data_IF_976256788400
#
_entry.id   IF_976256788400
#
_cell.length_a   1.000
_cell.length_b   1.000
_cell.length_c   1.000
_cell.angle_alpha   90.00
_cell.angle_beta   90.00
_cell.angle_gamma   90.00
#
_symmetry.space_group_name_H-M   'P 1'
#
loop_
_entity.id
_entity.type
_entity.pdbx_description
1 polymer ?
#
# COMPACT_ATOMS: atom_id res chain seq x y z
N UNK A 1 28.78 -85.92 32.67
CA UNK A 1 29.85 -87.03 33.17
C UNK A 1 30.27 -87.60 32.33
N UNK A 2 31.37 -87.61 31.33
CA UNK A 2 31.93 -88.20 30.13
C UNK A 2 33.48 -88.48 30.54
N UNK A 3 33.34 -90.18 30.52
CA UNK A 3 34.50 -90.72 30.72
C UNK A 3 35.93 -90.65 29.73
N UNK A 4 37.05 -90.69 30.76
CA UNK A 4 38.25 -90.73 30.41
C UNK A 4 38.44 -91.75 28.57
N UNK A 5 39.89 -91.18 28.26
CA UNK A 5 40.11 -92.01 27.72
C UNK A 5 41.93 -91.56 27.65
N UNK A 6 42.87 -92.64 28.20
CA UNK A 6 44.44 -92.62 27.97
C UNK A 6 45.06 -92.56 26.42
N UNK A 7 45.84 -91.97 25.98
CA UNK A 7 47.29 -92.00 25.43
C UNK A 7 48.09 -91.01 25.83
N UNK A 8 49.09 -91.86 26.27
CA UNK A 8 50.38 -91.96 26.01
C UNK A 8 51.26 -90.83 25.22
N UNK A 9 52.35 -90.30 25.82
CA UNK A 9 53.56 -89.83 26.24
C UNK A 9 54.36 -89.41 24.93
N UNK A 10 54.97 -88.89 23.88
CA UNK A 10 55.80 -88.05 22.94
C UNK A 10 56.73 -86.77 23.44
N UNK A 11 57.94 -87.23 23.68
CA UNK A 11 58.50 -85.93 23.50
C UNK A 11 58.72 -85.20 22.62
N UNK A 12 59.23 -84.18 22.83
CA UNK A 12 59.23 -82.52 21.55
C UNK A 12 59.60 -81.66 22.84
N UNK A 13 60.45 -81.61 22.95
CA UNK A 13 61.78 -79.75 23.72
C UNK A 13 62.90 -79.72 22.22
N UNK A 14 62.23 -78.87 21.10
CA UNK A 14 63.49 -78.43 20.60
C UNK A 14 64.26 -78.01 21.41
N UNK A 15 66.36 -78.24 20.54
CA UNK A 15 67.20 -77.32 20.90
C UNK A 15 67.18 -76.43 21.44
N UNK A 16 67.90 -75.94 22.18
CA UNK A 16 68.21 -74.48 22.27
C UNK A 16 69.64 -73.97 21.47
N UNK A 17 69.28 -72.75 20.40
CA UNK A 17 69.78 -72.33 19.41
C UNK A 17 70.57 -71.31 20.21
N UNK A 18 72.24 -71.24 20.26
CA UNK A 18 72.94 -70.65 21.14
C UNK A 18 73.39 -69.43 20.67
N UNK A 19 72.90 -68.69 20.40
CA UNK A 19 73.32 -67.00 19.63
C UNK A 19 74.00 -66.52 20.11
N UNK A 20 75.69 -67.03 18.69
CA UNK A 20 76.55 -66.54 18.45
C UNK A 20 76.84 -65.23 19.09
N UNK A 21 77.88 -64.45 20.19
CA UNK A 21 77.99 -63.42 20.71
C UNK A 21 77.77 -62.28 19.48
N UNK A 22 78.15 -62.82 18.60
CA UNK A 22 78.23 -61.73 16.89
C UNK A 22 77.02 -61.45 16.81
N UNK A 23 75.98 -62.01 16.67
CA UNK A 23 74.18 -61.97 17.05
C UNK A 23 73.49 -61.06 17.18
N UNK A 24 74.32 -61.41 18.69
CA UNK A 24 73.35 -60.58 19.92
C UNK A 24 73.92 -59.47 19.86
N UNK A 25 75.28 -58.76 19.29
CA UNK A 25 75.43 -57.85 19.37
C UNK A 25 75.14 -57.05 17.84
N UNK A 26 74.54 -57.54 17.03
CA UNK A 26 73.99 -56.67 15.67
C UNK A 26 72.66 -56.82 15.94
N UNK A 27 71.83 -57.38 16.92
CA UNK A 27 70.69 -57.60 16.79
C UNK A 27 70.36 -56.71 18.54
N UNK A 28 71.23 -56.17 19.30
CA UNK A 28 71.27 -55.00 20.00
C UNK A 28 71.74 -53.86 19.66
N UNK A 29 72.37 -53.47 18.57
CA UNK A 29 72.95 -52.66 17.56
C UNK A 29 71.46 -51.69 17.28
N UNK A 30 70.64 -52.76 16.23
CA UNK A 30 69.12 -52.79 15.73
C UNK A 30 68.45 -52.20 16.52
N UNK A 31 68.38 -52.51 17.91
CA UNK A 31 67.17 -52.44 18.51
C UNK A 31 67.56 -50.74 19.01
N UNK A 32 69.03 -50.57 19.71
CA UNK A 32 69.25 -49.66 20.15
C UNK A 32 69.19 -48.40 18.87
N UNK A 33 69.58 -48.24 17.68
CA UNK A 33 69.30 -47.63 16.91
C UNK A 33 67.58 -47.49 15.93
N UNK A 34 66.68 -48.32 16.89
CA UNK A 34 65.60 -48.62 16.21
C UNK A 34 64.46 -47.51 17.78
N UNK A 35 65.38 -48.04 18.93
CA UNK A 35 64.89 -46.88 19.91
C UNK A 35 65.52 -45.77 19.85
N UNK A 36 66.53 -44.90 19.61
CA UNK A 36 66.99 -43.38 19.28
C UNK A 36 66.15 -43.10 18.12
N UNK A 37 65.84 -43.53 17.22
CA UNK A 37 64.96 -42.77 15.85
C UNK A 37 63.68 -43.06 16.57
N UNK A 38 63.12 -43.81 17.37
CA UNK A 38 61.48 -43.68 17.76
C UNK A 38 61.37 -42.49 18.66
N UNK A 39 62.69 -42.14 20.08
CA UNK A 39 62.62 -41.09 20.43
C UNK A 39 62.82 -39.75 19.91
N UNK A 40 63.78 -39.82 18.79
CA UNK A 40 63.79 -39.12 17.68
C UNK A 40 62.33 -38.18 17.53
N UNK A 41 62.03 -39.05 16.87
CA UNK A 41 60.42 -39.01 16.58
C UNK A 41 59.28 -38.57 17.52
N UNK A 42 59.28 -39.41 18.56
CA UNK A 42 58.77 -38.63 19.70
C UNK A 42 58.67 -37.33 20.34
N UNK A 43 59.97 -36.92 20.03
CA UNK A 43 60.26 -35.88 20.60
C UNK A 43 59.88 -34.81 19.61
N UNK A 44 59.84 -34.61 18.20
CA UNK A 44 60.08 -34.28 17.23
C UNK A 44 58.27 -33.87 17.38
N UNK A 45 57.26 -35.13 17.73
CA UNK A 45 55.79 -35.34 17.91
C UNK A 45 55.81 -34.16 19.22
N UNK A 46 56.18 -34.47 20.39
CA UNK A 46 56.10 -33.60 21.44
C UNK A 46 56.42 -32.29 21.29
N UNK A 47 57.22 -31.76 20.75
CA UNK A 47 57.61 -30.63 20.18
C UNK A 47 56.60 -29.68 19.08
N UNK A 48 56.18 -30.24 18.29
CA UNK A 48 55.26 -30.12 17.69
C UNK A 48 53.72 -29.49 18.38
N UNK A 49 53.17 -30.95 18.87
CA UNK A 49 51.91 -30.82 19.82
C UNK A 49 52.32 -29.62 20.48
N UNK A 50 53.51 -29.28 21.36
CA UNK A 50 53.66 -27.79 22.68
C UNK A 50 53.41 -26.85 21.41
N UNK A 51 54.29 -26.90 20.41
CA UNK A 51 53.58 -25.25 19.74
C UNK A 51 52.87 -25.34 19.31
N UNK A 52 52.30 -26.64 18.80
CA UNK A 52 50.51 -26.08 18.56
C UNK A 52 50.09 -25.30 19.53
N UNK A 53 49.73 -26.01 20.84
CA UNK A 53 49.13 -25.63 21.75
C UNK A 53 49.59 -24.13 22.64
N UNK A 54 50.73 -23.64 22.34
CA UNK A 54 50.93 -22.65 22.61
C UNK A 54 51.13 -21.33 21.34
N UNK A 55 50.64 -22.14 20.30
CA UNK A 55 49.87 -20.94 18.96
C UNK A 55 48.56 -20.84 19.20
N UNK A 56 48.07 -22.00 19.75
CA UNK A 56 46.14 -21.44 20.03
C UNK A 56 46.16 -20.82 21.63
N UNK A 57 47.23 -21.20 22.54
CA UNK A 57 46.97 -20.29 23.49
C UNK A 57 47.28 -18.68 22.91
N UNK A 58 47.90 -18.56 22.46
CA UNK A 58 48.48 -17.21 21.70
C UNK A 58 47.33 -16.41 21.13
N UNK A 59 46.68 -17.35 20.55
CA UNK A 59 45.56 -16.73 19.60
C UNK A 59 44.26 -16.98 20.44
N UNK A 60 43.91 -17.47 21.64
CA UNK A 60 43.46 -17.49 22.15
C UNK A 60 43.28 -16.32 23.45
N UNK A 61 44.41 -15.74 24.14
CA UNK A 61 44.96 -14.68 24.75
C UNK A 61 44.81 -13.61 23.85
N UNK A 62 45.26 -13.48 22.45
CA UNK A 62 45.22 -12.54 21.82
C UNK A 62 44.36 -12.53 20.24
N UNK A 63 43.16 -12.12 20.66
CA UNK A 63 42.14 -12.71 19.34
C UNK A 63 42.30 -11.24 18.72
N UNK A 64 42.58 -12.19 17.26
CA UNK A 64 42.88 -10.80 16.42
C UNK A 64 41.31 -9.82 16.45
N UNK A 65 41.79 -8.97 16.62
CA UNK A 65 40.59 -7.82 16.44
C UNK A 65 39.78 -7.84 15.76
N UNK A 66 38.25 -8.24 15.72
CA UNK A 66 37.58 -9.20 14.30
C UNK A 66 37.41 -8.17 13.62
N UNK A 67 38.06 -7.90 12.19
CA UNK A 67 37.66 -7.31 11.61
C UNK A 67 36.78 -7.35 11.50
N UNK A 68 35.71 -5.94 11.23
CA UNK A 68 34.22 -5.72 11.36
C UNK A 68 34.30 -6.11 9.76
N UNK A 69 33.75 -6.96 9.52
CA UNK A 69 33.53 -7.24 7.67
C UNK A 69 32.36 -6.65 6.91
N UNK A 70 32.78 -5.12 7.75
CA UNK A 70 32.35 -4.07 6.64
C UNK A 70 33.49 -3.10 6.26
N UNK A 71 34.56 -3.52 6.07
CA UNK A 71 35.28 -3.17 4.81
C UNK A 71 35.18 -3.64 3.65
N UNK A 72 33.75 -3.16 3.26
CA UNK A 72 33.37 -2.64 1.87
C UNK A 72 34.39 -1.04 1.57
N UNK A 73 35.31 -1.85 0.90
CA UNK A 73 36.56 -0.68 -0.10
C UNK A 73 35.68 0.52 -0.54
N UNK A 74 35.46 1.56 0.43
CA UNK A 74 35.28 3.41 0.14
C UNK A 74 36.24 3.09 -1.25
N UNK A 75 34.97 3.07 -2.74
CA UNK A 75 35.43 4.15 -3.48
C UNK A 75 35.23 5.38 -3.25
N UNK A 76 36.01 5.60 -3.94
CA UNK A 76 35.44 7.34 -4.09
C UNK A 76 33.69 7.54 -4.47
N UNK A 77 33.27 7.51 -3.42
CA UNK A 77 31.58 7.29 -3.28
C UNK A 77 30.94 8.87 -3.06
N UNK A 78 30.16 9.71 -4.20
CA UNK A 78 29.94 10.61 -4.38
C UNK A 78 28.26 11.11 -3.67
N UNK A 79 28.43 11.23 -2.19
CA UNK A 79 26.76 11.45 -1.22
C UNK A 79 25.63 12.05 -2.07
N UNK A 80 26.03 13.44 -2.87
CA UNK A 80 24.96 13.88 -3.90
C UNK A 80 24.61 13.03 -5.06
N UNK A 81 25.34 11.85 -5.53
CA UNK A 81 24.42 11.27 -6.72
C UNK A 81 23.48 9.98 -5.76
N UNK A 82 23.73 9.73 -4.51
CA UNK A 82 22.75 8.58 -3.93
C UNK A 82 21.69 9.09 -2.83
N UNK A 83 20.76 9.37 -3.26
CA UNK A 83 19.50 9.92 -2.51
C UNK A 83 18.70 8.24 -2.49
N UNK A 84 18.31 7.71 -1.58
CA UNK A 84 17.30 6.95 -1.37
C UNK A 84 15.79 7.06 -1.62
N UNK A 85 15.47 5.98 -2.62
CA UNK A 85 14.47 6.63 -2.54
C UNK A 85 12.76 6.05 -1.60
N UNK A 86 13.87 5.93 -0.45
CA UNK A 86 12.25 5.76 0.73
C UNK A 86 11.50 7.16 1.25
N UNK A 87 10.43 6.69 1.23
CA UNK A 87 9.51 7.75 2.25
C UNK A 87 8.65 7.51 2.95
N UNK A 88 8.61 8.07 3.76
CA UNK A 88 7.38 7.86 4.96
C UNK A 88 5.90 8.74 4.69
N UNK A 89 4.59 8.38 4.66
CA UNK A 89 3.60 9.32 4.52
C UNK A 89 2.60 9.22 5.62
N UNK A 90 2.77 10.44 6.63
CA UNK A 90 1.57 10.83 7.95
C UNK A 90 0.38 10.97 6.97
N UNK A 91 -0.18 9.57 7.61
CA UNK A 91 -1.58 9.66 7.12
C UNK A 91 -2.71 10.27 7.79
N UNK A 92 -2.21 10.53 9.05
CA UNK A 92 -2.85 10.89 10.15
C UNK A 92 -1.88 11.31 11.27
N UNK A 93 -1.93 12.76 11.59
CA UNK A 93 -3.17 13.77 11.36
C UNK A 93 -2.32 14.40 10.04
N UNK A 94 -3.57 14.56 9.36
CA UNK A 94 -3.11 15.66 7.88
C UNK A 94 -2.70 16.79 8.55
N UNK A 95 -2.19 17.55 7.72
CA UNK A 95 -1.83 18.79 7.90
C UNK A 95 -2.89 20.06 8.10
N UNK A 96 -2.98 20.60 8.91
CA UNK A 96 -3.64 21.60 9.00
C UNK A 96 -5.07 20.89 10.24
N UNK A 97 -4.95 19.44 10.21
CA UNK A 97 -6.31 19.36 11.00
C UNK A 97 -6.53 19.25 12.33
N UNK A 98 -7.73 19.58 12.76
CA UNK A 98 -8.26 19.37 14.24
C UNK A 98 -8.32 18.40 14.70
N UNK A 99 -7.97 17.73 15.64
CA UNK A 99 -7.96 16.56 15.69
C UNK A 99 -8.04 16.41 17.21
N UNK A 100 -8.75 15.69 17.83
CA UNK A 100 -8.97 14.87 19.09
C UNK A 100 -8.32 13.02 19.38
N UNK A 101 -8.19 12.75 17.98
CA UNK A 101 -7.29 11.41 18.24
C UNK A 101 -5.85 11.26 18.23
N UNK A 102 -5.53 10.98 19.55
CA UNK A 102 -4.46 10.80 19.99
C UNK A 102 -3.59 9.52 19.15
N UNK A 103 -3.39 9.42 18.20
CA UNK A 103 -3.09 8.61 17.59
C UNK A 103 -2.36 8.90 15.89
N UNK A 104 -1.43 8.76 15.92
CA UNK A 104 -0.18 8.95 14.29
C UNK A 104 -0.49 7.72 13.61
N UNK A 105 -0.83 7.85 12.41
CA UNK A 105 -0.76 6.83 11.54
C UNK A 105 0.03 7.04 10.55
N UNK A 106 0.84 6.41 9.60
CA UNK A 106 2.00 6.63 8.99
C UNK A 106 2.09 5.50 8.08
N UNK A 107 2.45 5.41 7.25
CA UNK A 107 3.81 4.55 5.93
C UNK A 107 4.96 4.42 5.92
N UNK A 108 5.30 3.21 5.99
CA UNK A 108 6.80 3.99 5.57
C UNK A 108 6.67 2.65 4.36
N UNK A 109 7.82 3.45 3.26
CA UNK A 109 8.30 2.88 1.90
C UNK A 109 9.72 2.42 1.77
N UNK A 110 10.23 1.59 1.61
CA UNK A 110 11.73 1.42 1.20
C UNK A 110 12.19 0.72 0.48
N UNK A 111 12.05 0.94 -1.16
CA UNK A 111 12.22 0.37 -1.72
C UNK A 111 13.76 -0.19 -2.21
N UNK A 112 13.95 -1.38 -2.13
CA UNK A 112 15.56 -1.69 -2.15
C UNK A 112 15.49 -2.07 -3.64
N UNK A 113 17.15 -1.80 -4.44
CA UNK A 113 17.53 -2.00 -5.62
C UNK A 113 18.08 -3.59 -5.43
N UNK A 114 18.22 -3.51 -4.15
CA UNK A 114 19.29 -4.96 -3.95
C UNK A 114 18.76 -6.43 -4.20
N UNK A 115 19.44 -7.23 -4.19
CA UNK A 115 18.73 -8.72 -4.06
C UNK A 115 18.18 -9.24 -2.63
N UNK A 116 18.35 -8.25 -1.71
CA UNK A 116 17.89 -9.00 -0.38
C UNK A 116 16.40 -8.48 -0.26
N UNK A 117 15.56 -9.75 0.30
CA UNK A 117 14.19 -9.52 0.25
C UNK A 117 13.86 -8.35 1.67
N UNK A 118 14.64 -7.95 2.42
CA UNK A 118 13.60 -6.94 3.60
C UNK A 118 14.91 -6.08 3.79
N UNK A 119 14.57 -4.41 3.79
CA UNK A 119 15.55 -3.41 4.43
C UNK A 119 15.07 -3.26 5.20
N UNK A 120 16.48 -3.13 6.47
CA UNK A 120 16.35 -2.73 7.94
C UNK A 120 16.31 -0.89 8.16
N UNK A 121 15.52 -0.40 8.30
CA UNK A 121 15.41 0.88 8.60
C UNK A 121 15.13 1.55 10.26
N UNK A 122 16.17 2.14 10.70
CA UNK A 122 15.48 3.23 11.92
C UNK A 122 14.55 4.25 11.64
N UNK A 123 13.73 4.85 12.33
CA UNK A 123 12.52 5.56 11.85
C UNK A 123 12.70 6.30 13.45
N UNK A 124 12.63 7.24 13.66
CA UNK A 124 12.41 8.13 14.26
C UNK A 124 11.44 9.33 14.60
N UNK A 125 10.28 9.38 15.81
CA UNK A 125 9.36 10.42 15.47
C UNK A 125 9.85 11.58 16.39
N UNK A 126 8.88 12.37 16.56
CA UNK A 126 9.33 13.71 16.86
C UNK A 126 8.22 14.37 16.92
N UNK A 127 7.73 14.87 18.34
CA UNK A 127 6.65 16.29 18.30
C UNK A 127 6.84 17.52 19.17
N UNK A 128 6.84 18.40 18.38
CA UNK A 128 7.28 19.57 19.04
C UNK A 128 8.69 19.63 19.10
N UNK A 129 9.55 19.05 18.20
CA UNK A 129 11.21 18.42 18.70
C UNK A 129 11.39 17.48 19.93
N UNK A 130 10.51 17.26 20.51
CA UNK A 130 10.79 16.29 21.55
C UNK A 130 10.87 15.08 20.92
N UNK A 131 11.36 14.01 21.14
CA UNK A 131 11.68 12.72 20.83
C UNK A 131 10.53 11.84 21.58
N UNK A 132 9.92 11.14 20.58
CA UNK A 132 8.32 10.39 21.27
C UNK A 132 8.96 8.66 21.14
N UNK A 133 9.89 8.34 19.83
CA UNK A 133 10.11 7.10 19.97
C UNK A 133 10.86 7.04 19.04
N UNK A 134 12.03 5.95 18.80
CA UNK A 134 13.00 5.07 18.01
C UNK A 134 12.51 3.95 18.07
N UNK A 135 12.73 3.40 16.54
CA UNK A 135 11.87 2.34 16.30
C UNK A 135 12.84 1.70 14.97
N UNK A 136 12.97 0.06 15.16
CA UNK A 136 13.45 -0.31 14.10
C UNK A 136 12.63 -1.37 13.24
N UNK A 137 12.32 -0.55 12.14
CA UNK A 137 11.52 -1.42 11.29
C UNK A 137 12.16 -2.50 9.81
N UNK A 138 11.81 -3.79 9.85
CA UNK A 138 11.89 -4.41 8.77
C UNK A 138 10.99 -4.48 7.93
N UNK A 139 11.19 -3.96 6.35
CA UNK A 139 10.05 -3.70 5.13
C UNK A 139 10.67 -4.52 3.76
N UNK A 140 9.77 -5.01 3.62
CA UNK A 140 9.88 -5.96 2.62
C UNK A 140 9.50 -5.13 1.46
N UNK A 141 10.68 -5.57 0.38
CA UNK A 141 10.21 -4.77 -1.06
C UNK A 141 9.57 -4.35 -1.53
N UNK A 142 9.70 -3.17 -1.39
CA UNK A 142 8.71 -2.47 -2.64
C UNK A 142 7.09 -2.10 -2.42
N UNK A 143 6.79 -2.40 -0.90
CA UNK A 143 5.50 -1.91 -0.33
C UNK A 143 5.37 -0.94 0.96
N UNK A 144 3.94 -0.57 0.66
CA UNK A 144 4.04 0.58 2.01
C UNK A 144 3.53 -0.45 3.10
N UNK A 145 4.58 -0.33 4.47
CA UNK A 145 4.08 -0.67 5.60
C UNK A 145 2.85 0.35 6.19
N UNK A 146 1.89 -0.49 6.76
CA UNK A 146 1.19 0.87 7.92
C UNK A 146 2.02 0.79 9.43
N UNK A 147 2.35 2.25 9.96
CA UNK A 147 2.29 1.67 11.02
C UNK A 147 1.52 2.96 11.95
N UNK A 148 1.31 2.55 13.16
CA UNK A 148 0.24 3.47 14.41
C UNK A 148 1.14 3.55 15.23
N UNK A 149 1.46 4.70 16.04
CA UNK A 149 1.82 5.37 17.13
C UNK A 149 0.63 5.90 17.86
N UNK A 150 0.47 5.77 19.69
CA UNK A 150 -0.44 6.11 20.43
C UNK A 150 0.82 7.56 20.85
N UNK A 151 -0.30 8.67 20.89
CA UNK A 151 0.15 10.03 21.52
C UNK A 151 0.21 10.03 23.05
N UNK A 152 0.81 9.72 23.84
CA UNK A 152 0.33 9.84 25.29
C UNK A 152 0.24 11.48 25.85
N UNK A 153 -0.28 11.95 26.24
CA UNK A 153 -0.18 12.93 27.69
C UNK A 153 0.30 14.29 26.28
N UNK A 154 -0.36 14.57 24.92
CA UNK A 154 -0.50 15.65 24.06
C UNK A 154 -0.68 16.30 24.89
N UNK A 155 -0.47 17.84 25.55
CA UNK A 155 -1.25 18.92 25.63
C UNK A 155 -2.12 19.54 24.61
N UNK A 156 -2.99 20.30 24.93
CA UNK A 156 -3.83 21.44 24.03
C UNK A 156 -3.08 22.38 23.36
N UNK A 157 -3.47 22.47 22.02
CA UNK A 157 -2.73 23.54 21.48
C UNK A 157 -1.84 23.20 19.82
N UNK A 158 -1.61 23.78 19.21
CA UNK A 158 -0.69 23.57 17.99
C UNK A 158 0.17 22.57 17.65
N UNK A 159 0.48 21.85 17.31
CA UNK A 159 1.82 20.74 17.66
C UNK A 159 2.44 20.44 16.20
N UNK A 160 3.78 19.94 15.66
CA UNK A 160 4.14 19.78 14.50
C UNK A 160 4.67 18.50 14.99
N UNK A 161 4.76 17.59 14.30
CA UNK A 161 5.06 16.16 14.25
C UNK A 161 6.20 15.97 12.90
N UNK A 162 7.14 15.63 13.22
CA UNK A 162 8.07 14.71 12.17
C UNK A 162 8.54 13.31 12.78
N UNK A 163 8.17 13.03 11.31
CA UNK A 163 9.54 11.69 11.53
C UNK A 163 10.42 11.86 10.34
N UNK A 164 10.97 11.31 10.90
CA UNK A 164 13.05 11.16 10.62
C UNK A 164 13.40 9.57 9.95
N UNK A 165 13.62 8.94 8.85
CA UNK A 165 14.12 7.93 8.35
C UNK A 165 15.57 8.48 8.14
N UNK A 166 15.92 7.13 9.13
CA UNK A 166 17.68 6.93 8.82
C UNK A 166 17.96 5.84 8.11
N UNK A 167 18.23 6.18 6.61
CA UNK A 167 18.38 5.49 5.42
C UNK A 167 19.91 4.60 5.95
N UNK A 168 20.77 3.55 5.65
CA UNK A 168 21.67 2.61 5.48
C UNK A 168 22.26 3.11 4.03
N UNK A 169 23.23 3.76 3.55
CA UNK A 169 23.28 3.86 2.29
C UNK A 169 24.90 2.67 2.31
N UNK A 170 24.74 2.31 0.69
CA UNK A 170 26.37 1.47 0.61
C UNK A 170 27.81 2.10 1.18
N UNK A 171 28.81 1.71 2.07
CA UNK A 171 29.85 2.68 1.84
C UNK A 171 29.83 3.23 3.30
N UNK A 172 28.44 2.73 4.57
CA UNK A 172 28.87 3.09 5.47
C UNK A 172 28.49 4.91 5.65
N UNK A 173 27.41 5.21 4.93
CA UNK A 173 27.07 6.84 5.10
C UNK A 173 25.58 6.55 5.47
N UNK A 174 25.08 7.49 6.31
CA UNK A 174 23.43 7.77 6.59
C UNK A 174 23.04 8.51 5.88
N UNK A 175 21.59 8.38 5.16
CA UNK A 175 20.73 9.71 4.70
C UNK A 175 19.77 9.64 5.78
N UNK A 176 19.52 10.95 6.10
CA UNK A 176 18.13 11.36 6.61
C UNK A 176 17.62 12.02 6.18
N UNK A 177 16.24 11.68 5.66
CA UNK A 177 15.26 12.11 5.46
C UNK A 177 14.04 12.64 6.61
N UNK A 178 13.43 13.55 6.27
CA UNK A 178 12.27 14.41 6.76
C UNK A 178 11.00 14.47 7.07
N UNK A 179 10.44 14.62 7.15
CA UNK A 179 8.40 14.52 7.03
C UNK A 179 8.05 15.36 8.30
N UNK A 180 7.16 16.49 8.19
CA UNK A 180 6.20 17.00 8.90
C UNK A 180 5.03 17.28 8.98
N UNK A 181 4.35 17.65 9.74
CA UNK A 181 2.83 17.72 9.64
C UNK A 181 2.71 18.71 10.77
N UNK A 182 1.59 19.71 10.47
CA UNK A 182 1.38 20.74 11.42
C UNK A 182 -0.34 20.01 11.65
N UNK A 183 -0.73 20.10 13.29
CA UNK A 183 -2.16 19.83 13.55
C UNK A 183 -2.10 20.62 14.92
N UNK A 184 -3.71 20.47 14.87
CA UNK A 184 -4.36 21.37 16.03
C UNK A 184 -4.92 20.36 17.20
N UNK A 185 -4.72 20.15 18.47
CA UNK A 185 -5.39 19.74 19.31
C UNK A 185 -6.51 21.19 20.41
N UNK A 186 -7.60 21.01 19.93
CA UNK A 186 -8.33 21.24 21.09
C UNK A 186 -8.73 21.66 22.39
N UNK A 187 -8.85 22.31 23.48
CA UNK A 187 -9.31 22.26 24.36
C UNK A 187 -10.47 21.75 24.82
N UNK A 188 -10.79 20.55 25.26
CA UNK A 188 -12.43 20.32 25.67
C UNK A 188 -12.47 18.56 25.12
N UNK A 189 -13.71 18.19 25.06
CA UNK A 189 -14.24 17.11 24.80
C UNK A 189 -14.07 16.37 23.72
N UNK A 190 -13.88 15.20 23.51
CA UNK A 190 -13.32 14.47 22.17
C UNK A 190 -14.10 14.40 21.02
N UNK A 191 -13.81 15.82 20.06
CA UNK A 191 -14.20 15.90 18.64
C UNK A 191 -14.31 14.75 18.03
N UNK A 192 -16.01 14.53 18.15
CA UNK A 192 -15.97 13.18 16.45
C UNK A 192 -16.48 14.11 15.87
N UNK A 193 -15.45 14.03 14.76
CA UNK A 193 -15.48 14.53 12.94
C UNK A 193 -16.33 13.78 12.74
N UNK A 194 -17.60 14.67 12.63
CA UNK A 194 -19.08 14.27 11.58
C UNK A 194 -18.29 14.14 10.31
N UNK A 195 -18.47 12.82 9.67
CA UNK A 195 -18.00 13.12 8.32
C UNK A 195 -19.21 13.44 7.63
N UNK A 196 -19.41 14.50 7.49
CA UNK A 196 -20.30 15.05 6.17
C UNK A 196 -20.35 14.55 5.21
N UNK A 197 -21.14 13.75 4.57
CA UNK A 197 -20.84 13.44 3.09
C UNK A 197 -20.17 14.81 2.54
N UNK A 198 -19.00 13.99 2.19
CA UNK A 198 -18.02 15.29 1.01
C UNK A 198 -19.33 15.56 -0.19
N UNK A 199 -19.57 16.24 0.09
CA UNK A 199 -20.16 17.39 -1.11
C UNK A 199 -19.02 16.57 -2.44
N UNK A 200 -19.61 15.80 -3.18
CA UNK A 200 -19.11 15.81 -4.14
C UNK A 200 -18.16 16.84 -4.87
N UNK A 201 -16.71 16.33 -4.92
CA UNK A 201 -16.47 17.42 -5.87
C UNK A 201 -16.98 17.49 -7.24
N UNK A 202 -18.00 18.97 -7.57
CA UNK A 202 -18.43 18.88 -8.94
C UNK A 202 -17.59 18.60 -9.68
N UNK A 203 -16.82 17.44 -9.95
CA UNK A 203 -15.69 17.47 -11.21
C UNK A 203 -16.64 18.53 -12.18
N UNK A 204 -15.84 19.54 -12.86
CA UNK A 204 -16.26 20.43 -13.80
C UNK A 204 -16.99 19.66 -14.84
N UNK A 205 -18.00 19.79 -15.13
CA UNK A 205 -19.11 18.31 -15.83
C UNK A 205 -18.27 18.67 -17.33
N UNK A 206 -17.43 17.51 -17.76
CA UNK A 206 -17.03 17.06 -18.98
C UNK A 206 -18.21 17.37 -19.67
N UNK A 207 -17.95 18.38 -20.13
CA UNK A 207 -18.87 18.97 -21.04
C UNK A 207 -18.51 18.96 -22.96
N UNK A 208 -19.31 17.53 -23.09
CA UNK A 208 -19.76 16.76 -23.62
C UNK A 208 -20.51 17.54 -24.14
N UNK A 209 -19.98 18.40 -25.67
CA UNK A 209 -21.23 18.67 -26.63
C UNK A 209 -21.44 18.14 -26.99
N UNK A 210 -22.72 17.54 -26.70
CA UNK A 210 -23.48 16.65 -27.76
C UNK A 210 -24.33 17.63 -28.39
N UNK A 211 -24.47 17.32 -29.71
CA UNK A 211 -25.26 17.79 -30.58
C UNK A 211 -26.53 17.94 -30.08
N UNK A 212 -27.23 19.27 -30.19
CA UNK A 212 -28.81 19.42 -29.56
C UNK A 212 -29.19 18.32 -30.07
N UNK A 213 -29.05 17.77 -31.54
CA UNK A 213 -30.04 16.54 -32.10
C UNK A 213 -30.38 15.31 -31.28
N UNK A 214 -29.01 15.57 -30.44
CA UNK A 214 -28.13 13.50 -29.84
C UNK A 214 -29.20 13.72 -28.49
N UNK A 215 -29.29 15.15 -28.05
CA UNK A 215 -29.54 15.68 -26.44
C UNK A 215 -30.99 14.69 -26.85
N UNK A 216 -31.71 15.59 -27.71
CA UNK A 216 -33.22 15.34 -28.32
C UNK A 216 -33.55 14.20 -28.12
N UNK A 217 -32.93 13.06 -29.15
CA UNK A 217 -33.10 11.89 -29.27
C UNK A 217 -33.09 11.08 -27.75
N UNK A 218 -31.81 11.34 -26.96
CA UNK A 218 -32.33 10.58 -25.45
C UNK A 218 -32.70 11.51 -24.29
N UNK A 219 -33.10 12.55 -24.72
CA UNK A 219 -34.77 13.04 -24.28
C UNK A 219 -35.65 12.19 -23.79
N UNK A 220 -36.44 11.94 -22.18
CA UNK A 220 -37.43 11.34 -22.16
C UNK A 220 -38.72 12.46 -22.78
N UNK A 221 -39.87 11.93 -23.21
CA UNK A 221 -40.92 12.70 -23.04
C UNK A 221 -41.46 13.75 -22.23
N UNK A 222 -41.47 14.73 -22.96
CA UNK A 222 -41.61 15.78 -21.82
C UNK A 222 -42.54 17.19 -22.78
N UNK A 223 -43.43 18.24 -22.33
CA UNK A 223 -43.72 19.35 -22.59
C UNK A 223 -42.72 20.28 -22.23
N UNK A 224 -42.32 21.05 -23.70
CA UNK A 224 -41.72 22.11 -23.82
C UNK A 224 -42.17 23.19 -23.56
N UNK A 225 -43.70 23.39 -24.17
CA UNK A 225 -44.55 24.57 -24.13
C UNK A 225 -45.87 24.94 -23.95
N UNK A 226 -46.59 25.32 -23.14
CA UNK A 226 -46.12 26.00 -22.04
C UNK A 226 -45.33 25.65 -21.00
N UNK A 227 -44.72 26.30 -20.08
CA UNK A 227 -44.05 26.04 -18.66
C UNK A 227 -44.63 26.38 -17.65
N UNK A 228 -44.31 25.54 -16.96
CA UNK A 228 -45.24 25.41 -15.38
C UNK A 228 -45.24 26.91 -14.56
N UNK A 229 -46.35 27.45 -14.31
CA UNK A 229 -46.73 28.39 -13.73
C UNK A 229 -46.56 29.65 -14.68
N UNK A 230 -46.36 29.47 -15.76
CA UNK A 230 -46.22 30.77 -17.24
C UNK A 230 -47.77 31.10 -17.54
N UNK A 231 -47.76 32.45 -17.28
CA UNK A 231 -48.81 33.18 -17.85
C UNK A 231 -48.62 33.79 -19.54
N UNK A 232 -50.11 32.76 -20.11
CA UNK A 232 -49.50 33.27 -21.52
C UNK A 232 -51.00 34.29 -21.52
N UNK A 233 -50.72 35.46 -22.73
CA UNK A 233 -51.00 36.24 -23.03
C UNK A 233 -51.63 36.74 -24.52
N UNK A 234 -52.98 36.70 -24.67
CA UNK A 234 -53.15 37.04 -26.21
C UNK A 234 -53.68 37.92 -26.54
N UNK A 235 -53.69 38.75 -27.65
CA UNK A 235 -54.73 39.67 -28.31
C UNK A 235 -55.61 39.28 -29.07
N UNK A 236 -57.14 39.84 -29.06
CA UNK A 236 -57.88 39.54 -29.77
C UNK A 236 -58.70 38.74 -30.67
N UNK A 237 -57.12 38.21 -31.47
CA UNK A 237 -57.19 38.21 -32.99
C UNK A 237 -57.10 36.76 -33.16
N UNK A 238 -56.84 35.91 -32.13
CA UNK A 238 -56.97 34.49 -32.11
C UNK A 238 -56.68 33.59 -30.56
N UNK A 239 -57.18 33.25 -30.04
CA UNK A 239 -57.23 32.49 -29.00
C UNK A 239 -56.41 30.67 -29.67
N UNK A 240 -55.32 30.61 -30.04
CA UNK A 240 -54.60 29.56 -30.26
C UNK A 240 -52.74 29.30 -29.20
N UNK A 241 -52.92 28.69 -28.47
CA UNK A 241 -52.22 27.98 -27.44
C UNK A 241 -50.94 26.83 -27.99
N UNK A 242 -49.69 27.34 -28.98
CA UNK A 242 -49.52 26.19 -29.04
C UNK A 242 -48.59 25.47 -28.13
N UNK A 243 -48.77 24.21 -28.27
CA UNK A 243 -48.18 23.13 -27.38
C UNK A 243 -46.93 22.33 -28.19
N UNK A 244 -46.06 21.96 -27.73
CA UNK A 244 -45.08 22.13 -28.19
C UNK A 244 -44.03 20.71 -27.25
N UNK A 245 -43.90 19.64 -27.41
CA UNK A 245 -43.94 18.34 -27.06
C UNK A 245 -42.70 17.71 -27.38
N UNK A 246 -42.20 16.79 -26.60
CA UNK A 246 -41.09 15.58 -27.55
C UNK A 246 -41.97 14.79 -27.20
N UNK A 247 -42.06 13.77 -28.25
CA UNK A 247 -42.84 12.43 -28.46
C UNK A 247 -41.92 11.33 -28.84
N UNK A 248 -42.10 9.95 -28.19
CA UNK A 248 -41.17 9.20 -28.57
C UNK A 248 -41.92 8.36 -29.81
N UNK A 249 -40.77 8.48 -31.07
CA UNK A 249 -41.46 7.85 -32.37
C UNK A 249 -42.59 6.34 -32.48
N UNK A 250 -42.31 5.47 -31.57
CA UNK A 250 -42.93 3.99 -30.92
C UNK A 250 -44.08 4.12 -30.01
N UNK A 251 -44.40 4.85 -29.43
CA UNK A 251 -45.48 5.23 -28.60
C UNK A 251 -47.10 5.68 -28.54
N UNK A 252 -47.41 5.60 -28.15
CA UNK A 252 -48.75 6.20 -28.51
C UNK A 252 -49.09 7.24 -27.46
N UNK A 253 -48.84 8.43 -27.71
CA UNK A 253 -48.99 9.73 -26.97
C UNK A 253 -50.00 10.79 -26.79
N UNK A 254 -50.50 10.78 -26.12
CA UNK A 254 -51.52 11.13 -25.90
C UNK A 254 -51.94 12.71 -24.99
N UNK A 255 -52.97 13.66 -25.19
CA UNK A 255 -52.49 14.88 -24.22
C UNK A 255 -53.91 15.01 -23.54
N UNK A 256 -53.83 15.24 -22.56
CA UNK A 256 -54.82 15.92 -21.62
C UNK A 256 -54.85 17.08 -21.10
N UNK A 257 -55.93 17.59 -22.05
CA UNK A 257 -56.46 18.69 -20.66
C UNK A 257 -57.25 19.49 -19.89
N UNK A 258 -56.91 19.09 -18.53
CA UNK A 258 -57.87 19.46 -17.06
C UNK A 258 -58.48 18.59 -17.22
N UNK A 259 -57.37 17.17 -17.32
CA UNK A 259 -58.14 15.68 -17.53
C UNK A 259 -58.61 14.79 -18.45
N UNK A 260 -58.99 15.71 -19.58
CA UNK A 260 -59.73 15.02 -20.82
C UNK A 260 -58.68 15.34 -21.99
N UNK A 261 -59.21 13.69 -22.47
CA UNK A 261 -58.49 13.56 -23.73
C UNK A 261 -59.28 14.54 -25.16
N UNK A 262 -58.34 15.55 -25.73
CA UNK A 262 -58.63 16.67 -26.53
C UNK A 262 -58.09 15.55 -27.83
N UNK A 263 -59.14 15.79 -28.73
CA UNK A 263 -58.93 15.83 -30.35
C UNK A 263 -58.43 16.72 -30.86
N UNK A 264 -57.11 16.64 -31.09
CA UNK A 264 -56.15 18.36 -31.55
C UNK A 264 -55.87 17.80 -32.83
N UNK A 265 -56.11 18.94 -33.61
CA UNK A 265 -55.39 19.25 -35.19
C UNK A 265 -54.57 19.00 -35.13
N UNK A 266 -53.71 17.59 -35.73
CA UNK A 266 -52.44 17.78 -35.55
C UNK A 266 -51.79 17.83 -37.01
N UNK A 267 -51.26 18.82 -37.35
CA UNK A 267 -50.89 19.85 -38.37
C UNK A 267 -49.49 19.04 -38.61
N UNK A 268 -48.48 19.32 -37.76
CA UNK A 268 -47.17 18.83 -37.62
C UNK A 268 -46.34 17.67 -36.50
N UNK A 269 -46.72 16.66 -36.97
CA UNK A 269 -45.74 15.21 -36.22
C UNK A 269 -44.70 15.73 -36.82
N UNK A 270 -43.65 16.64 -36.42
CA UNK A 270 -42.17 16.17 -36.67
C UNK A 270 -41.57 15.50 -35.97
N UNK A 271 -41.03 14.04 -36.31
CA UNK A 271 -40.14 13.80 -34.83
C UNK A 271 -38.41 14.83 -35.03
N UNK A 272 -38.01 14.84 -33.74
CA UNK A 272 -38.65 14.31 -32.33
C UNK A 272 -39.69 15.73 -31.76
N UNK A 273 -39.78 16.68 -32.18
CA UNK A 273 -41.09 17.92 -31.33
C UNK A 273 -42.24 17.84 -32.33
N UNK A 274 -42.78 17.62 -31.33
CA UNK A 274 -44.56 17.56 -32.17
C UNK A 274 -45.11 19.07 -31.79
N UNK A 275 -45.96 19.42 -32.81
CA UNK A 275 -46.67 20.84 -32.48
C UNK A 275 -48.43 20.88 -32.44
N UNK A 276 -48.80 20.90 -31.53
CA UNK A 276 -50.19 20.73 -31.43
C UNK A 276 -51.07 22.46 -31.21
N UNK A 277 -51.81 22.82 -31.87
CA UNK A 277 -52.47 24.02 -31.81
C UNK A 277 -53.95 23.88 -30.85
N UNK A 278 -54.38 24.05 -29.68
CA UNK A 278 -55.46 24.71 -28.97
C UNK A 278 -56.11 25.61 -29.17
N UNK A 279 -57.52 25.38 -29.83
CA UNK A 279 -58.18 26.51 -30.48
C UNK A 279 -59.27 26.86 -29.00
N UNK A 280 -59.83 28.05 -28.96
CA UNK A 280 -61.10 27.81 -27.72
C UNK A 280 -61.10 28.05 -26.32
N UNK A 281 -59.56 28.16 -26.16
CA UNK A 281 -59.63 28.19 -24.41
C UNK A 281 -59.86 30.07 -24.18
N UNK A 282 -60.84 30.14 -22.64
CA UNK A 282 -60.79 31.44 -22.16
C UNK A 282 -59.76 31.38 -21.34
N UNK A 283 -59.89 32.88 -20.72
CA UNK A 283 -58.93 32.88 -19.34
C UNK A 283 -59.62 31.79 -18.51
N UNK A 284 -58.10 31.77 -17.60
CA UNK A 284 -58.64 30.72 -16.81
C UNK A 284 -57.09 30.08 -16.52
N UNK A 285 -57.16 29.34 -15.43
CA UNK A 285 -55.90 28.23 -15.49
C UNK A 285 -56.25 27.01 -15.86
N UNK A 286 -55.16 26.41 -16.66
CA UNK A 286 -55.19 25.12 -17.13
C UNK A 286 -53.84 24.15 -16.88
N UNK A 287 -54.42 22.77 -16.94
CA UNK A 287 -53.35 21.79 -16.78
C UNK A 287 -53.58 21.40 -18.42
N UNK A 288 -52.28 20.98 -18.93
CA UNK A 288 -51.97 19.90 -19.58
C UNK A 288 -51.31 18.72 -19.40
N UNK A 289 -51.64 17.20 -19.18
CA UNK A 289 -50.86 16.50 -19.25
C UNK A 289 -50.68 15.75 -20.26
N UNK A 290 -49.34 15.22 -20.27
CA UNK A 290 -48.79 14.53 -21.55
C UNK A 290 -48.68 12.96 -20.93
N UNK A 291 -49.37 12.15 -22.04
CA UNK A 291 -49.82 10.37 -21.04
C UNK A 291 -48.97 9.91 -22.64
N UNK A 292 -47.98 8.81 -22.29
CA UNK A 292 -47.71 7.94 -23.22
C UNK A 292 -47.56 6.12 -22.74
N UNK A 293 -48.46 5.91 -23.67
CA UNK A 293 -48.73 4.34 -22.78
C UNK A 293 -49.61 3.92 -21.87
N UNK A 294 -50.51 5.13 -21.72
CA UNK A 294 -51.10 4.98 -20.44
C UNK A 294 -50.59 5.54 -19.02
N UNK A 295 -49.57 6.41 -19.37
CA UNK A 295 -48.80 6.43 -18.01
C UNK A 295 -48.44 8.17 -17.98
N UNK A 296 -48.82 8.78 -17.33
CA UNK A 296 -48.63 10.08 -17.12
C UNK A 296 -47.13 10.37 -16.82
N UNK A 297 -46.10 11.07 -18.09
CA UNK A 297 -44.94 11.10 -17.75
C UNK A 297 -44.72 12.64 -17.41
N UNK A 298 -45.43 13.58 -17.98
CA UNK A 298 -45.02 15.10 -18.13
C UNK A 298 -46.58 16.09 -17.89
N UNK A 299 -46.51 16.76 -16.96
CA UNK A 299 -47.38 17.55 -16.12
C UNK A 299 -47.22 19.40 -16.47
N UNK A 300 -48.14 20.14 -16.65
CA UNK A 300 -48.15 21.71 -16.89
C UNK A 300 -48.70 22.37 -16.74
N UNK A 301 -49.02 23.27 -15.57
CA UNK A 301 -50.11 23.82 -15.18
C UNK A 301 -49.77 25.56 -15.80
N UNK A 302 -50.41 26.15 -16.44
CA UNK A 302 -50.13 27.63 -16.70
C UNK A 302 -51.55 28.54 -16.98
N UNK A 303 -51.60 29.74 -16.84
CA UNK A 303 -52.51 30.47 -16.82
C UNK A 303 -53.18 31.20 -18.19
N UNK A 304 -54.01 31.66 -18.95
CA UNK A 304 -54.33 32.25 -19.68
C UNK A 304 -55.04 33.45 -19.26
N UNK A 305 -54.30 34.54 -19.70
CA UNK A 305 -54.71 36.18 -19.60
C UNK A 305 -55.18 37.09 -20.53
N UNK A 306 -56.58 37.49 -21.07
CA UNK A 306 -56.85 38.56 -22.33
C UNK A 306 -56.19 39.78 -21.36
N UNK A 307 -55.56 40.08 -22.63
CA UNK A 307 -55.09 41.61 -22.38
C UNK A 307 -55.53 42.76 -23.38
#
# INVERSE_FOLDING_TARGET
MGMYSKKTFASDLPPLEVIEEEELNELNQTKYANSKANDVFAYGVLTLLTLYVCACFFAYMFPPEPIPWEIEFALPYDPSKMTSNCSAIIRNPMEGDITSKRVVEYDIYAPSNTTTFSQVLQFTIYIDNVLLMTDLAILPRNEFIPYSTKLNDLPYGYHEISIELTVPLPGGYEEITQWNRSFHVPEGSKIVKVNLPKLQPKAPPKVIKLALSDLITTSRPRILSPQNGSVLRYHQDLPFIQLNFIHHKDHNTTILLNGRATTFDIRELSYPIAKVYINGLSSGSYIVTLVVNNYAVDHVSFNITNI
#
